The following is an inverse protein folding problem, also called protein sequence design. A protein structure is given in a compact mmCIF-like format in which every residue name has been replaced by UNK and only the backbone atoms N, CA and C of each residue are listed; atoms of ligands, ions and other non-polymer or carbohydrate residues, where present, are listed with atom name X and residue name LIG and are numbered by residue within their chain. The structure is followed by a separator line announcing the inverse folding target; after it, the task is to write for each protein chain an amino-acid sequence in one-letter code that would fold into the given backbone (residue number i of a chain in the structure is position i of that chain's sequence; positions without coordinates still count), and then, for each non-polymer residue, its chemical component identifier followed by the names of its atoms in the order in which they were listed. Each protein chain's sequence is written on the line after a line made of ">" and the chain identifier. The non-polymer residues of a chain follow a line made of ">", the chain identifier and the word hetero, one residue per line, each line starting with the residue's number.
data_IF_360620333467
#
_entry.id   IF_360620333467
#
_cell.length_a   1.000
_cell.length_b   1.000
_cell.length_c   1.000
_cell.angle_alpha   90.00
_cell.angle_beta   90.00
_cell.angle_gamma   90.00
#
_symmetry.space_group_name_H-M   'P 1'
#
loop_
_entity.id
_entity.type
_entity.pdbx_description
1 polymer ?
#
# COMPACT_ATOMS: atom_id res chain seq x y z
N UNK A 1 -11.62 15.54 -28.85
CA UNK A 1 -11.75 16.06 -28.03
C UNK A 1 -10.80 15.06 -26.98
N UNK A 2 -9.84 15.51 -26.22
CA UNK A 2 -8.52 15.36 -25.67
C UNK A 2 -7.80 15.87 -24.65
N UNK A 3 -6.57 15.52 -24.16
CA UNK A 3 -5.29 16.27 -23.37
C UNK A 3 -5.64 17.89 -24.18
N UNK A 4 -5.34 19.02 -23.65
CA UNK A 4 -5.12 20.07 -24.36
C UNK A 4 -3.36 19.99 -24.71
N UNK A 5 -3.64 19.95 -25.82
CA UNK A 5 -1.96 20.07 -26.69
C UNK A 5 -0.78 19.51 -26.50
N UNK A 6 -1.65 18.20 -25.95
CA UNK A 6 -0.77 16.89 -25.56
C UNK A 6 -1.65 15.59 -26.91
N UNK A 7 -1.07 15.10 -27.93
CA UNK A 7 -1.72 14.77 -29.06
C UNK A 7 -0.86 12.96 -28.06
N UNK A 8 -0.04 13.07 -27.05
CA UNK A 8 0.17 11.81 -26.95
C UNK A 8 -0.41 11.00 -26.02
N UNK A 9 -1.09 11.86 -24.59
CA UNK A 9 -1.95 11.24 -23.65
C UNK A 9 -3.29 11.26 -24.81
N UNK A 10 -3.54 11.76 -25.36
CA UNK A 10 -4.56 12.41 -26.34
C UNK A 10 -5.01 10.24 -26.34
N UNK A 11 -3.84 9.97 -27.33
CA UNK A 11 -4.23 8.87 -28.34
C UNK A 11 -3.71 8.26 -27.45
N UNK A 12 -3.33 8.01 -26.38
CA UNK A 12 -3.00 6.85 -24.98
C UNK A 12 -4.68 6.47 -24.12
N UNK A 13 -5.16 7.64 -24.14
CA UNK A 13 -6.59 7.56 -23.42
C UNK A 13 -7.86 7.44 -24.61
N UNK A 14 -7.52 7.84 -25.91
CA UNK A 14 -8.85 7.22 -26.73
C UNK A 14 -8.08 6.67 -27.85
N UNK A 15 -8.86 5.46 -28.32
CA UNK A 15 -8.51 4.69 -28.77
C UNK A 15 -9.33 4.67 -30.54
N UNK A 16 -9.04 4.28 -32.12
CA UNK A 16 -9.87 4.88 -32.74
C UNK A 16 -11.40 4.31 -33.17
N UNK A 17 -11.99 3.59 -31.84
CA UNK A 17 -13.32 3.14 -31.58
C UNK A 17 -14.02 3.93 -31.02
N UNK A 18 -13.46 5.00 -30.19
CA UNK A 18 -13.86 6.15 -29.50
C UNK A 18 -13.83 5.58 -27.65
N UNK A 19 -12.90 4.27 -27.79
CA UNK A 19 -13.16 3.85 -26.18
C UNK A 19 -12.67 4.76 -25.94
N UNK A 20 -12.66 5.08 -24.31
CA UNK A 20 -11.80 5.98 -23.20
C UNK A 20 -11.17 4.93 -22.42
N UNK A 21 -10.03 4.88 -22.45
CA UNK A 21 -9.33 4.18 -21.53
C UNK A 21 -8.41 4.62 -20.34
N UNK A 22 -9.37 4.61 -19.33
CA UNK A 22 -9.04 5.76 -17.44
C UNK A 22 -7.93 5.03 -17.38
N UNK A 23 -7.10 3.89 -17.55
CA UNK A 23 -5.79 3.12 -16.94
C UNK A 23 -5.86 2.58 -15.66
N UNK A 24 -7.22 2.41 -15.45
CA UNK A 24 -7.95 1.81 -14.12
C UNK A 24 -8.11 -0.03 -14.08
N UNK A 25 -7.83 -1.36 -13.55
CA UNK A 25 -8.32 -2.31 -13.33
C UNK A 25 -9.28 -2.51 -12.57
N UNK A 26 -10.42 -3.13 -12.94
CA UNK A 26 -11.62 -2.99 -12.15
C UNK A 26 -12.35 -4.68 -12.46
N UNK A 27 -13.69 -4.80 -11.74
CA UNK A 27 -13.68 -6.31 -11.62
C UNK A 27 -15.41 -6.04 -11.80
N UNK A 28 -16.37 -6.67 -12.21
CA UNK A 28 -17.52 -6.68 -12.85
C UNK A 28 -18.30 -7.67 -11.43
N UNK A 29 -18.68 -7.17 -10.55
CA UNK A 29 -19.30 -8.02 -9.21
C UNK A 29 -20.62 -8.92 -9.80
N UNK A 30 -21.26 -9.76 -9.30
CA UNK A 30 -21.87 -10.65 -9.45
C UNK A 30 -23.69 -10.01 -9.26
N UNK A 31 -23.38 -8.76 -8.96
CA UNK A 31 -24.58 -7.79 -8.89
C UNK A 31 -23.99 -6.95 -9.73
N UNK A 32 -23.90 -6.69 -10.78
CA UNK A 32 -23.16 -5.77 -12.31
C UNK A 32 -22.91 -4.86 -11.57
N UNK A 33 -22.51 -4.55 -10.29
CA UNK A 33 -21.57 -3.37 -10.05
C UNK A 33 -20.49 -3.31 -10.37
N UNK A 34 -19.42 -2.50 -11.13
CA UNK A 34 -18.40 -2.10 -11.33
C UNK A 34 -17.58 -1.56 -9.60
N UNK A 35 -16.44 -2.52 -9.27
CA UNK A 35 -15.39 -2.45 -8.19
C UNK A 35 -14.06 -2.01 -9.18
N UNK A 36 -13.34 -1.08 -8.70
CA UNK A 36 -11.85 -0.34 -9.20
C UNK A 36 -11.02 -0.93 -7.95
N UNK A 37 -10.08 -2.20 -8.83
CA UNK A 37 -8.71 -2.89 -7.98
C UNK A 37 -8.38 -2.24 -7.56
N UNK A 38 -7.53 -1.14 -8.75
CA UNK A 38 -5.72 -0.67 -8.89
C UNK A 38 -6.13 0.15 -10.07
N UNK A 39 -4.89 0.93 -10.37
CA UNK A 39 -4.56 1.72 -11.34
C UNK A 39 -3.87 0.58 -11.95
N UNK A 40 -3.21 0.66 -13.55
CA UNK A 40 -2.89 -0.57 -14.07
C UNK A 40 -0.86 -0.40 -14.08
N UNK A 41 -0.92 0.89 -14.19
CA UNK A 41 0.51 1.61 -13.99
C UNK A 41 1.30 1.26 -12.84
N UNK A 42 0.01 1.43 -10.74
CA UNK A 42 0.98 0.17 -10.31
C UNK A 42 1.42 -0.97 -9.74
N UNK A 43 0.11 -1.75 -10.74
CA UNK A 43 0.47 -3.27 -10.40
C UNK A 43 1.80 -3.71 -10.79
N UNK A 44 2.34 -4.49 -10.27
CA UNK A 44 3.51 -4.97 -10.14
C UNK A 44 3.76 -6.59 -10.39
N UNK A 45 4.83 -6.65 -10.62
CA UNK A 45 5.00 -8.70 -10.85
C UNK A 45 6.03 -9.05 -9.73
N UNK A 46 5.55 -9.66 -9.24
CA UNK A 46 6.85 -10.53 -8.63
C UNK A 46 7.16 -11.87 -9.21
N UNK A 47 8.58 -11.94 -8.36
CA UNK A 47 9.84 -13.03 -9.91
C UNK A 47 8.55 -14.58 -9.88
N UNK A 48 7.71 -15.01 -9.02
CA UNK A 48 7.14 -16.15 -9.36
C UNK A 48 5.86 -15.85 -10.46
N UNK A 49 5.67 -14.46 -10.79
CA UNK A 49 4.85 -14.50 -12.03
C UNK A 49 3.14 -13.70 -11.47
N UNK A 50 3.45 -14.09 -10.21
CA UNK A 50 2.19 -13.07 -9.59
C UNK A 50 1.98 -11.35 -9.77
N UNK A 51 0.82 -11.29 -10.04
CA UNK A 51 0.45 -9.60 -9.88
C UNK A 51 -0.04 -9.13 -8.90
N UNK A 52 0.84 -8.23 -8.13
CA UNK A 52 0.55 -7.21 -6.79
C UNK A 52 -0.28 -5.73 -7.63
N UNK A 53 -1.51 -6.04 -6.83
CA UNK A 53 -2.76 -4.87 -6.44
C UNK A 53 -2.19 -3.72 -5.33
N UNK A 54 -1.21 -3.04 -5.35
CA UNK A 54 -0.61 -2.47 -3.94
C UNK A 54 -1.72 -1.66 -2.69
N UNK A 55 -2.43 -1.02 -3.75
CA UNK A 55 -3.73 0.06 -3.47
C UNK A 55 -4.51 -1.37 -2.64
N UNK A 56 -4.84 -2.19 -3.07
CA UNK A 56 -5.85 -3.21 -2.64
C UNK A 56 -4.90 -3.70 -1.31
N UNK A 57 -3.60 -3.80 -1.07
CA UNK A 57 -3.06 -4.64 0.03
C UNK A 57 -2.85 -3.54 1.09
N UNK A 58 -2.54 -2.15 0.96
CA UNK A 58 -2.44 -1.05 2.01
C UNK A 58 -4.18 -0.65 2.48
N UNK A 59 -4.98 -0.61 1.97
CA UNK A 59 -6.39 -0.51 2.00
C UNK A 59 -6.80 -1.46 2.94
N UNK A 60 -6.31 -2.60 3.27
CA UNK A 60 -6.55 -3.64 3.61
C UNK A 60 -5.60 -3.51 4.92
N UNK A 61 -4.13 -3.25 5.31
CA UNK A 61 -3.54 -2.83 6.06
C UNK A 61 -4.20 -2.10 7.11
N UNK A 62 -4.67 -0.77 6.30
CA UNK A 62 -5.14 0.64 6.92
C UNK A 62 -6.42 0.19 8.01
N UNK A 63 -7.30 -0.68 7.62
CA UNK A 63 -7.98 -1.04 8.76
C UNK A 63 -7.86 -1.65 10.14
N UNK A 64 -6.34 -1.90 9.75
CA UNK A 64 -5.91 -2.39 11.50
C UNK A 64 -5.19 -0.79 12.09
N UNK A 65 -6.07 -0.74 13.30
CA UNK A 65 -6.35 0.22 14.08
C UNK A 65 -4.82 1.06 14.67
N UNK A 66 -3.73 0.16 14.74
CA UNK A 66 -2.55 0.21 14.85
C UNK A 66 -1.41 0.96 14.11
N UNK A 67 -2.44 0.87 12.36
CA UNK A 67 -1.87 1.51 11.35
C UNK A 67 -2.32 2.86 11.30
N UNK A 68 -1.50 3.73 10.74
CA UNK A 68 -1.55 5.28 10.44
C UNK A 68 -1.43 5.41 8.65
N UNK A 69 -0.52 5.15 8.14
CA UNK A 69 -0.14 4.71 7.02
C UNK A 69 0.26 3.54 6.24
N UNK A 70 0.83 2.77 5.57
CA UNK A 70 0.95 1.59 4.69
C UNK A 70 1.32 2.08 3.17
N UNK A 71 3.12 1.38 3.21
CA UNK A 71 3.22 1.36 1.68
C UNK A 71 3.46 -0.06 1.40
N UNK A 72 3.35 -0.86 0.41
CA UNK A 72 3.30 -1.77 -0.27
C UNK A 72 4.72 -2.06 -1.25
N UNK A 73 5.82 -2.18 -1.34
CA UNK A 73 6.74 -2.52 -2.15
C UNK A 73 7.05 -3.92 -2.31
N UNK A 74 7.16 -4.35 -4.12
CA UNK A 74 7.70 -5.20 -4.54
C UNK A 74 8.46 -5.40 -5.75
N UNK A 75 9.33 -6.21 -6.54
CA UNK A 75 9.58 -6.33 -8.14
C UNK A 75 9.56 -7.21 -8.20
N UNK A 76 10.12 -7.55 -9.53
CA UNK A 76 10.04 -9.09 -10.36
C UNK A 76 11.31 -9.86 -10.22
N UNK A 77 12.40 -8.98 -9.32
CA UNK A 77 13.07 -9.97 -8.54
C UNK A 77 13.03 -10.47 -7.28
N UNK A 78 12.31 -10.05 -6.69
CA UNK A 78 11.97 -10.85 -5.59
C UNK A 78 10.31 -11.55 -5.37
N UNK A 79 10.38 -12.58 -4.57
CA UNK A 79 9.07 -13.43 -4.55
C UNK A 79 8.65 -13.41 -3.31
N UNK A 80 8.69 -12.06 -2.39
CA UNK A 80 8.05 -11.44 -1.62
C UNK A 80 7.52 -10.19 -1.29
N UNK A 81 6.49 -9.68 -0.73
CA UNK A 81 6.38 -7.90 -0.51
C UNK A 81 7.39 -7.80 0.89
N UNK A 82 7.72 -6.35 0.36
CA UNK A 82 8.03 -6.01 1.97
C UNK A 82 6.83 -4.69 1.55
N UNK A 83 6.93 -3.75 3.26
CA UNK A 83 5.42 -2.85 3.55
C UNK A 83 6.84 -1.89 4.53
N UNK A 84 6.61 -0.56 4.59
CA UNK A 84 7.25 0.64 4.95
C UNK A 84 5.73 1.22 5.77
N UNK A 85 5.21 0.89 7.27
CA UNK A 85 4.43 1.53 8.16
C UNK A 85 4.72 2.43 8.54
N UNK A 86 3.77 3.37 8.77
CA UNK A 86 3.44 4.26 9.94
C UNK A 86 2.40 3.72 10.69
N UNK A 87 2.76 3.64 12.35
CA UNK A 87 1.98 3.17 13.24
C UNK A 87 0.91 4.22 13.66
N UNK A 88 0.13 4.30 13.98
CA UNK A 88 -0.90 5.05 14.97
C UNK A 88 0.26 5.32 15.95
N UNK A 89 0.76 6.58 16.72
CA UNK A 89 1.61 6.88 17.29
C UNK A 89 0.68 6.75 18.46
N UNK A 90 -0.15 6.99 18.88
CA UNK A 90 -0.93 7.23 20.42
C UNK A 90 -1.87 5.90 20.61
N UNK A 91 -0.84 4.73 19.50
CA UNK A 91 -1.18 3.36 19.98
C UNK A 91 -0.07 2.70 21.09
N UNK A 92 1.34 3.28 20.16
CA UNK A 92 2.49 2.59 20.51
C UNK A 92 2.89 2.92 22.26
N UNK A 93 2.50 3.57 23.05
CA UNK A 93 3.14 3.68 24.44
C UNK A 93 2.08 2.50 25.11
N UNK A 94 0.98 2.16 25.00
CA UNK A 94 0.09 1.01 24.74
C UNK A 94 0.51 -0.24 24.39
N UNK A 95 1.23 -0.11 23.08
CA UNK A 95 1.93 -1.39 22.80
C UNK A 95 3.14 -1.76 23.64
N UNK A 96 3.64 -0.46 23.72
CA UNK A 96 5.28 -0.64 24.71
C UNK A 96 4.82 -1.32 26.12
N UNK A 97 4.17 -0.66 26.74
CA UNK A 97 3.66 -1.21 27.94
C UNK A 97 3.12 -2.75 27.99
N UNK A 98 2.32 -3.30 27.15
CA UNK A 98 1.94 -4.75 27.00
C UNK A 98 3.29 -5.58 26.98
N UNK A 99 4.22 -5.19 26.03
CA UNK A 99 5.03 -5.96 25.68
C UNK A 99 6.38 -6.09 26.99
N UNK A 100 6.44 -4.62 28.01
CA UNK A 100 7.22 -5.04 29.03
C UNK A 100 8.30 -4.08 28.63
N UNK A 101 8.28 -2.97 27.60
CA UNK A 101 9.10 -2.25 27.11
C UNK A 101 9.03 -0.98 27.90
N UNK A 102 9.95 -0.15 28.26
CA UNK A 102 10.25 1.34 28.90
C UNK A 102 9.38 2.21 28.10
N UNK A 103 8.83 3.28 28.26
CA UNK A 103 8.20 4.92 27.39
C UNK A 103 9.61 5.12 27.16
N UNK A 104 9.48 4.91 25.56
CA UNK A 104 10.60 5.56 24.50
C UNK A 104 10.13 6.37 23.70
N UNK A 105 11.04 7.06 23.03
CA UNK A 105 10.42 7.85 22.19
C UNK A 105 9.78 7.00 20.83
N UNK A 106 8.78 8.18 20.25
CA UNK A 106 8.16 7.06 18.88
C UNK A 106 9.26 6.47 17.97
N UNK A 107 10.32 7.45 17.37
CA UNK A 107 11.41 6.89 17.05
C UNK A 107 12.10 5.01 17.20
N UNK A 108 12.64 5.48 18.90
CA UNK A 108 13.28 4.15 19.32
C UNK A 108 11.96 3.02 19.50
N UNK A 109 10.87 3.04 19.80
CA UNK A 109 9.70 2.37 19.74
C UNK A 109 9.76 1.43 18.25
N UNK A 110 9.61 2.22 17.15
CA UNK A 110 9.48 1.70 15.87
C UNK A 110 10.68 1.05 15.24
N UNK A 111 12.10 1.18 16.14
CA UNK A 111 13.41 0.45 16.24
C UNK A 111 13.42 -1.25 16.70
N UNK A 112 12.55 -1.02 18.03
CA UNK A 112 12.53 -2.05 18.68
C UNK A 112 11.36 -3.52 18.36
N UNK A 113 12.70 -4.75 18.10
CA UNK A 113 12.15 -5.78 17.43
C UNK A 113 10.69 -6.38 17.85
N UNK A 114 10.66 -6.31 18.99
CA UNK A 114 9.31 -6.73 19.92
C UNK A 114 7.95 -5.71 19.31
N UNK A 115 8.08 -4.29 19.11
CA UNK A 115 7.27 -3.77 18.29
C UNK A 115 6.77 -3.66 17.20
N UNK A 116 8.12 -3.95 16.15
CA UNK A 116 8.07 -4.68 14.81
C UNK A 116 7.47 -5.78 14.73
N UNK A 117 7.51 -6.81 15.52
CA UNK A 117 7.08 -8.38 15.61
C UNK A 117 5.31 -8.22 15.63
N UNK A 118 4.77 -7.14 17.15
CA UNK A 118 3.78 -7.04 17.32
C UNK A 118 2.63 -6.48 16.18
N UNK A 119 3.04 -5.48 15.42
CA UNK A 119 2.59 -4.73 14.04
C UNK A 119 2.89 -5.74 13.11
N UNK A 120 3.66 -6.50 12.97
CA UNK A 120 3.94 -7.38 12.04
C UNK A 120 2.68 -8.76 12.05
N UNK A 121 2.49 -9.01 13.18
CA UNK A 121 1.52 -10.16 13.37
C UNK A 121 -0.17 -9.86 13.74
N UNK A 122 0.04 -8.20 13.74
CA UNK A 122 -1.63 -7.69 13.73
C UNK A 122 -1.76 -7.21 11.81
N UNK A 123 -0.78 -7.01 11.13
CA UNK A 123 -1.19 -7.31 9.59
C UNK A 123 -1.44 -8.44 9.15
N UNK A 124 -0.90 -9.32 9.90
CA UNK A 124 -0.92 -10.77 9.29
C UNK A 124 -2.62 -11.50 9.64
N UNK A 125 -2.36 -10.98 10.94
CA UNK A 125 -4.41 -11.23 11.07
C UNK A 125 -5.28 -10.48 10.13
N UNK A 126 -5.17 -9.47 9.77
CA UNK A 126 -6.13 -8.12 9.01
C UNK A 126 -6.11 -9.31 7.92
N UNK A 127 -4.62 -9.63 7.27
CA UNK A 127 -4.22 -9.98 5.88
C UNK A 127 -5.22 -11.47 5.96
N UNK A 128 -5.55 -12.40 7.08
CA UNK A 128 -6.25 -13.48 6.81
C UNK A 128 -7.57 -12.47 7.20
N UNK A 129 -8.18 -12.21 8.13
CA UNK A 129 -9.57 -11.89 8.29
C UNK A 129 -9.75 -10.98 6.83
N UNK A 130 -9.34 -10.59 6.37
CA UNK A 130 -9.62 -10.03 4.48
C UNK A 130 -9.29 -10.51 3.69
N UNK A 131 -9.24 -12.09 3.99
CA UNK A 131 -8.64 -13.28 2.58
C UNK A 131 -7.24 -12.72 1.79
N UNK A 132 -6.24 -11.94 2.35
CA UNK A 132 -5.55 -12.10 1.24
C UNK A 132 -4.22 -12.91 1.09
N UNK A 133 -4.25 -13.03 -0.43
CA UNK A 133 -3.36 -14.23 -1.17
C UNK A 133 -2.32 -14.31 -0.17
N UNK A 134 -1.58 -15.15 0.05
CA UNK A 134 -0.46 -15.81 0.78
C UNK A 134 0.71 -14.93 0.09
N UNK A 135 0.85 -14.84 -1.66
CA UNK A 135 2.10 -14.11 -1.87
C UNK A 135 1.77 -12.71 -2.15
N UNK A 136 0.13 -11.62 -2.06
CA UNK A 136 -0.20 -10.46 -1.84
C UNK A 136 0.63 -9.70 -0.23
N UNK A 137 0.93 -10.55 0.84
CA UNK A 137 1.07 -10.37 1.96
C UNK A 137 2.72 -9.81 2.16
N UNK A 138 2.96 -9.21 3.36
CA UNK A 138 4.09 -8.63 3.30
C UNK A 138 4.93 -9.31 4.16
N UNK A 139 5.95 -9.86 3.74
CA UNK A 139 7.04 -10.81 4.41
C UNK A 139 7.63 -10.09 5.85
N UNK A 140 8.16 -8.98 5.34
CA UNK A 140 8.76 -8.18 6.04
C UNK A 140 8.25 -6.52 6.09
N UNK A 141 8.63 -6.27 7.60
CA UNK A 141 7.82 -4.55 7.59
C UNK A 141 9.11 -4.17 8.16
N UNK A 142 9.03 -2.50 7.67
CA UNK A 142 9.85 -1.38 8.15
C UNK A 142 8.64 -0.50 9.22
N UNK A 143 8.80 -0.24 10.20
CA UNK A 143 8.27 0.73 10.64
C UNK A 143 9.03 2.48 10.49
N UNK A 144 8.28 3.26 10.46
CA UNK A 144 8.74 4.42 10.69
C UNK A 144 8.00 5.53 11.71
N UNK A 145 8.64 6.47 11.97
CA UNK A 145 7.92 7.50 13.04
C UNK A 145 7.23 8.60 12.56
N UNK A 146 7.71 8.80 11.65
CA UNK A 146 7.42 9.94 10.94
C UNK A 146 6.22 9.91 9.31
N UNK A 147 5.38 10.51 9.36
CA UNK A 147 4.21 10.08 8.24
C UNK A 147 5.23 10.22 6.95
N UNK A 148 4.33 9.76 5.99
CA UNK A 148 5.14 9.51 4.50
C UNK A 148 4.85 11.48 3.79
N UNK A 149 3.53 12.51 4.79
CA UNK A 149 3.78 13.73 4.04
C UNK A 149 5.00 13.91 4.05
N UNK A 150 5.52 13.77 5.55
CA UNK A 150 6.82 14.43 5.52
C UNK A 150 8.01 14.18 4.81
N UNK A 151 7.84 12.71 3.58
CA UNK A 151 8.78 12.34 2.64
C UNK A 151 8.81 13.30 1.55
N UNK A 152 7.85 14.05 1.47
CA UNK A 152 7.47 14.77 0.40
C UNK A 152 6.54 13.96 -0.48
N UNK A 153 6.29 12.49 -0.72
CA UNK A 153 5.67 11.37 -1.53
C UNK A 153 4.59 11.18 -1.68
N UNK A 154 3.57 12.79 -1.54
CA UNK A 154 2.35 12.40 -1.87
C UNK A 154 1.96 13.63 -2.89
N UNK A 155 1.24 13.53 -3.55
CA UNK A 155 0.53 14.66 -4.32
C UNK A 155 -0.28 15.60 -3.46
N UNK A 156 -0.33 16.66 -4.37
CA UNK A 156 -1.63 17.94 -3.62
C UNK A 156 -3.15 17.10 -3.24
N UNK A 157 -3.37 15.90 -3.65
CA UNK A 157 -4.49 15.36 -3.79
C UNK A 157 -4.19 14.17 -2.31
N UNK A 158 -3.60 14.02 -1.57
CA UNK A 158 -2.81 13.78 -0.24
C UNK A 158 -2.97 11.96 -1.35
N UNK A 159 -2.59 11.68 -2.28
CA UNK A 159 -2.23 10.36 -2.82
C UNK A 159 -0.98 10.16 -2.93
N UNK A 160 -0.50 8.72 -2.72
CA UNK A 160 0.84 8.32 -2.82
C UNK A 160 1.98 8.39 -4.06
N UNK A 161 3.04 9.10 -4.35
CA UNK A 161 3.30 9.10 -5.43
C UNK A 161 3.87 7.65 -5.61
N UNK A 162 3.92 6.81 -6.75
CA UNK A 162 4.63 5.91 -6.82
C UNK A 162 5.92 6.47 -6.96
N UNK A 163 7.44 5.02 -6.43
CA UNK A 163 8.45 5.73 -6.36
C UNK A 163 9.04 5.41 -7.84
N UNK A 164 8.47 5.34 -9.12
CA UNK A 164 8.59 5.13 -9.72
C UNK A 164 8.80 6.32 -10.02
N UNK A 165 8.67 7.59 -9.58
CA UNK A 165 9.42 8.90 -10.73
C UNK A 165 9.75 9.78 -9.47
N UNK A 166 10.67 9.45 -8.50
CA UNK A 166 11.75 9.82 -7.65
C UNK A 166 12.66 9.33 -8.58
#
# INVERSE_FOLDING_TARGET
>A
MGYYKDEKNTQEALDSDGWNHSGDIGVILPNGALKIIDRKKNLYKLSQGEYIAPEKVENIYMRCRFIAECFIYGDSLRDYNVAIVHPNLDALPTIAKSLGISDESPAKLCQNPKIVKFIQEELDKQAKKDSLLGFEVAKKIKLSSESFVNFGIFTSTMKLLSLIHI
#
